data_IF_575872882132
#
_entry.id   IF_575872882132
#
_cell.length_a   1.000
_cell.length_b   1.000
_cell.length_c   1.000
_cell.angle_alpha   90.00
_cell.angle_beta   90.00
_cell.angle_gamma   90.00
#
_symmetry.space_group_name_H-M   'P 1'
#
loop_
_entity.id
_entity.type
_entity.pdbx_description
1 polymer ?
#
# COMPACT_ATOMS: atom_id res chain seq x y z
N UNK A 1 -10.82 15.88 11.05
CA UNK A 1 -10.61 14.48 10.95
C UNK A 1 -9.49 14.58 10.39
N UNK A 2 -8.20 13.59 10.64
CA UNK A 2 -6.71 13.66 10.69
C UNK A 2 -5.88 12.90 9.91
N UNK A 3 -6.45 11.79 9.34
CA UNK A 3 -6.63 11.02 8.11
C UNK A 3 -7.46 10.73 7.45
N UNK A 4 -7.00 11.44 6.03
CA UNK A 4 -7.97 11.25 4.77
C UNK A 4 -7.27 10.10 3.45
N UNK A 5 -8.64 9.23 3.42
CA UNK A 5 -7.99 8.41 2.09
C UNK A 5 -8.73 8.64 0.99
N UNK A 6 -7.66 8.63 -0.33
CA UNK A 6 -8.40 8.84 -1.17
C UNK A 6 -8.30 7.73 -2.25
N UNK A 7 -9.04 7.10 -2.98
CA UNK A 7 -8.36 5.57 -3.33
C UNK A 7 -8.24 6.31 -5.02
N UNK A 8 -7.52 5.34 -5.63
CA UNK A 8 -7.58 5.34 -6.95
C UNK A 8 -7.44 4.05 -7.93
N UNK A 9 -8.50 3.43 -7.90
CA UNK A 9 -8.32 2.02 -8.39
C UNK A 9 -8.07 2.13 -9.69
N UNK A 10 -8.72 3.02 -10.33
CA UNK A 10 -8.69 3.08 -12.19
C UNK A 10 -7.62 3.55 -12.69
N UNK A 11 -6.44 4.86 -11.91
CA UNK A 11 -5.80 5.65 -12.26
C UNK A 11 -4.65 4.85 -13.73
N UNK A 12 -5.13 3.63 -13.60
CA UNK A 12 -3.83 2.76 -14.60
C UNK A 12 -5.14 2.23 -15.81
N UNK A 13 -6.23 1.74 -15.86
CA UNK A 13 -7.76 1.51 -16.48
C UNK A 13 -7.77 2.55 -17.77
N UNK A 14 -7.29 3.67 -17.50
CA UNK A 14 -7.48 5.05 -18.53
C UNK A 14 -5.79 5.15 -18.70
N UNK A 15 -4.61 4.37 -19.09
CA UNK A 15 -3.60 4.75 -19.32
C UNK A 15 -3.66 4.37 -20.83
N UNK A 16 -3.59 5.53 -21.68
CA UNK A 16 -3.60 4.87 -23.17
C UNK A 16 -2.67 3.96 -23.55
N UNK A 17 -3.43 3.43 -24.78
CA UNK A 17 -2.69 2.03 -25.18
C UNK A 17 -1.41 2.27 -26.24
N UNK A 18 -1.55 3.48 -26.62
CA UNK A 18 -0.22 4.27 -27.27
C UNK A 18 0.86 4.88 -25.66
N UNK A 19 1.74 4.47 -26.32
CA UNK A 19 3.35 5.32 -25.12
C UNK A 19 3.46 6.37 -25.34
N UNK A 20 3.12 6.89 -26.78
CA UNK A 20 3.40 8.49 -26.49
C UNK A 20 2.37 9.00 -26.14
N UNK A 21 1.27 9.04 -25.83
CA UNK A 21 -0.06 9.61 -25.05
C UNK A 21 -0.10 9.30 -23.34
N UNK A 22 0.84 8.19 -23.00
CA UNK A 22 0.79 8.10 -21.31
C UNK A 22 1.05 9.27 -20.62
N UNK A 23 2.30 9.84 -21.03
CA UNK A 23 3.04 11.10 -20.33
C UNK A 23 2.21 11.90 -20.08
N UNK A 24 0.77 12.44 -20.74
CA UNK A 24 0.21 13.00 -20.99
C UNK A 24 -0.94 13.10 -20.16
N UNK A 25 -1.53 11.59 -19.66
CA UNK A 25 -2.04 11.08 -19.35
C UNK A 25 -1.92 11.23 -17.88
N UNK A 26 -0.92 11.16 -17.31
CA UNK A 26 -0.66 10.58 -16.07
C UNK A 26 -0.08 12.05 -15.33
N UNK A 27 0.46 12.94 -15.98
CA UNK A 27 0.66 14.58 -15.76
C UNK A 27 -0.43 14.98 -15.00
N UNK A 28 -2.20 15.10 -16.03
CA UNK A 28 -3.22 15.48 -15.25
C UNK A 28 -4.03 14.43 -14.63
N UNK A 29 -3.92 13.10 -14.41
CA UNK A 29 -4.20 12.43 -13.50
C UNK A 29 -3.81 12.49 -11.98
N UNK A 30 -2.23 12.78 -12.03
CA UNK A 30 -1.75 13.48 -11.05
C UNK A 30 -1.69 14.61 -10.28
N UNK A 31 -1.73 15.48 -11.04
CA UNK A 31 -2.60 16.36 -10.66
C UNK A 31 -3.68 16.81 -10.13
N UNK A 32 -5.11 16.08 -10.96
CA UNK A 32 -6.00 16.19 -10.38
C UNK A 32 -6.25 15.47 -8.94
N UNK A 33 -5.63 14.49 -8.67
CA UNK A 33 -5.31 13.81 -7.17
C UNK A 33 -4.84 14.73 -6.39
N UNK A 34 -3.47 15.45 -6.87
CA UNK A 34 -2.71 16.67 -5.83
C UNK A 34 -3.89 17.85 -5.46
N UNK A 35 -5.15 18.22 -6.61
CA UNK A 35 -5.43 19.06 -6.23
C UNK A 35 -6.88 18.86 -5.49
N UNK A 36 -7.53 17.66 -5.51
CA UNK A 36 -8.10 16.71 -4.45
C UNK A 36 -7.21 17.12 -2.88
N UNK A 37 -6.46 16.82 -2.63
CA UNK A 37 -5.49 16.29 -1.56
C UNK A 37 -4.86 17.79 -1.07
N UNK A 38 -4.80 18.26 -1.57
CA UNK A 38 -3.15 20.15 -1.16
C UNK A 38 -4.39 20.94 -0.51
N UNK A 39 -5.71 20.83 0.16
CA UNK A 39 -5.97 21.79 0.62
C UNK A 39 -6.74 21.42 2.46
N UNK A 40 -5.32 20.51 2.53
CA UNK A 40 -4.97 20.06 4.17
C UNK A 40 -4.30 20.65 4.58
N UNK A 41 -4.41 20.73 6.68
CA UNK A 41 -3.29 21.16 6.93
C UNK A 41 -1.95 20.40 6.99
N UNK A 42 -0.46 20.42 7.58
CA UNK A 42 0.56 19.53 7.71
C UNK A 42 0.39 18.50 8.21
N UNK A 43 -0.08 18.74 9.19
CA UNK A 43 -0.69 17.26 10.05
C UNK A 43 -1.69 16.61 9.91
N UNK A 44 -2.74 17.10 8.54
CA UNK A 44 -3.14 15.90 8.06
C UNK A 44 -2.89 14.95 7.29
N UNK A 45 -2.76 13.66 7.40
CA UNK A 45 -2.16 12.36 6.56
C UNK A 45 -3.35 12.38 5.37
N UNK A 46 -2.55 12.56 4.05
CA UNK A 46 -3.49 11.76 2.89
C UNK A 46 -2.82 10.31 2.40
N UNK A 47 -3.75 9.16 2.51
CA UNK A 47 -3.79 7.87 2.60
C UNK A 47 -4.15 7.47 0.67
N UNK A 48 -3.71 6.97 0.20
CA UNK A 48 -4.34 6.65 -1.04
C UNK A 48 -3.88 4.93 -1.51
N UNK A 49 -4.92 4.57 -1.44
CA UNK A 49 -5.31 2.99 -2.39
C UNK A 49 -5.04 2.70 -3.78
N UNK A 50 -4.58 1.77 -4.31
CA UNK A 50 -4.09 1.58 -5.64
C UNK A 50 -4.35 -0.48 -5.91
N UNK A 51 -5.35 -1.03 -6.03
CA UNK A 51 -5.63 -1.97 -6.53
C UNK A 51 -4.41 -2.53 -7.48
N UNK A 52 -3.42 -2.46 -7.30
CA UNK A 52 -2.74 -3.21 -8.48
C UNK A 52 -1.41 -3.43 -7.84
N UNK A 53 -0.84 -4.70 -8.85
CA UNK A 53 0.65 -5.51 -8.28
C UNK A 53 1.37 -5.01 -9.13
N UNK A 54 1.88 -4.09 -10.06
CA UNK A 54 3.01 -3.81 -10.74
C UNK A 54 2.92 -2.05 -11.06
N UNK A 55 3.68 -1.30 -10.50
CA UNK A 55 3.86 -0.31 -10.31
C UNK A 55 5.30 0.46 -11.14
N UNK A 56 6.26 -0.61 -11.74
CA UNK A 56 7.67 -0.43 -12.17
C UNK A 56 7.12 0.57 -12.89
N UNK A 57 6.44 0.57 -13.70
CA UNK A 57 6.51 1.32 -15.36
C UNK A 57 5.83 2.83 -15.08
N UNK A 58 5.72 2.75 -13.60
CA UNK A 58 4.72 4.34 -13.47
C UNK A 58 5.09 4.85 -11.69
N UNK A 59 6.02 4.29 -11.51
CA UNK A 59 6.60 5.16 -10.01
C UNK A 59 6.80 6.06 -9.67
N UNK A 60 7.41 6.73 -10.68
CA UNK A 60 7.77 7.84 -10.75
C UNK A 60 6.55 8.85 -10.87
N UNK A 61 5.40 8.63 -11.51
CA UNK A 61 4.07 9.46 -11.52
C UNK A 61 3.64 8.64 -9.87
N UNK A 62 3.59 7.46 -9.21
CA UNK A 62 3.38 7.49 -7.97
C UNK A 62 3.70 8.59 -7.23
N UNK A 63 5.05 8.62 -6.83
CA UNK A 63 5.74 9.60 -6.32
C UNK A 63 5.25 11.20 -6.37
N UNK A 64 5.30 11.13 -7.28
CA UNK A 64 4.77 12.56 -7.81
C UNK A 64 3.30 13.01 -7.04
N UNK A 65 2.39 11.83 -7.03
CA UNK A 65 0.75 12.08 -6.44
C UNK A 65 1.17 12.78 -4.69
N UNK A 66 2.27 12.50 -4.56
CA UNK A 66 2.87 13.17 -3.03
C UNK A 66 1.95 12.75 -1.99
N UNK A 67 1.21 11.78 -1.98
CA UNK A 67 0.43 10.96 -0.46
C UNK A 67 1.91 10.64 0.41
N UNK A 68 1.22 11.35 1.67
CA UNK A 68 2.17 10.25 2.92
C UNK A 68 2.19 8.96 2.25
N UNK A 69 0.79 8.23 2.80
CA UNK A 69 1.16 6.96 2.58
C UNK A 69 0.41 6.01 1.52
N UNK A 70 0.92 5.21 1.02
CA UNK A 70 0.47 4.39 0.27
C UNK A 70 0.29 3.04 0.29
N UNK A 71 -0.98 1.97 0.52
CA UNK A 71 -1.49 0.82 0.33
C UNK A 71 -1.41 0.65 -1.23
N UNK A 72 -1.11 -0.99 -0.97
CA UNK A 72 -1.33 -1.65 -1.99
C UNK A 72 -1.44 -2.95 -2.08
N UNK A 73 -1.57 -4.03 -3.34
CA UNK A 73 -2.38 -5.26 -3.32
C UNK A 73 -0.53 -5.55 -3.24
N UNK A 74 0.10 -6.69 -2.45
CA UNK A 74 0.86 -7.11 -2.33
C UNK A 74 0.96 -8.50 -1.70
N UNK A 75 -0.29 -9.17 -1.07
CA UNK A 75 -0.06 -10.81 -0.61
C UNK A 75 0.41 -11.84 -1.40
N UNK A 76 -0.14 -11.99 -2.29
CA UNK A 76 0.05 -12.58 -3.84
C UNK A 76 1.18 -12.81 -4.68
N UNK A 77 2.01 -11.52 -4.36
CA UNK A 77 3.51 -11.20 -5.31
C UNK A 77 4.52 -11.38 -4.54
N UNK A 78 4.43 -12.37 -3.22
CA UNK A 78 5.71 -12.40 -2.19
C UNK A 78 6.55 -11.32 -2.35
N UNK A 79 6.15 -9.73 -2.05
CA UNK A 79 7.06 -8.39 -2.14
C UNK A 79 7.73 -8.45 -3.12
N UNK A 80 7.87 -9.05 -4.46
CA UNK A 80 8.49 -8.79 -5.41
C UNK A 80 8.45 -7.08 -5.91
N UNK A 81 7.08 -6.87 -5.67
CA UNK A 81 6.64 -4.82 -5.65
C UNK A 81 7.18 -4.36 -5.03
N UNK A 82 8.06 -4.41 -3.76
CA UNK A 82 8.60 -3.97 -2.82
C UNK A 82 9.92 -3.71 -3.23
N UNK A 83 10.86 -4.37 -4.13
CA UNK A 83 11.68 -4.21 -4.26
C UNK A 83 11.89 -2.63 -5.52
N UNK A 84 11.02 -2.58 -6.07
CA UNK A 84 10.69 -1.15 -6.80
C UNK A 84 10.47 0.25 -6.48
N UNK A 85 10.17 -0.26 -4.98
CA UNK A 85 9.81 1.57 -4.20
C UNK A 85 11.53 1.30 -3.05
N UNK A 86 12.19 0.00 -3.30
CA UNK A 86 13.36 0.12 -2.81
C UNK A 86 14.52 0.54 -3.00
N UNK A 87 14.04 0.49 -4.26
CA UNK A 87 15.41 0.72 -5.80
C UNK A 87 14.64 2.31 -5.97
N UNK A 88 13.56 2.80 -6.18
CA UNK A 88 13.02 4.72 -6.05
C UNK A 88 13.61 5.04 -5.15
N UNK A 89 14.07 4.20 -3.88
CA UNK A 89 13.80 4.91 -2.99
C UNK A 89 12.81 5.95 -2.39
N UNK A 90 11.84 5.03 -2.00
CA UNK A 90 10.63 6.31 -2.29
C UNK A 90 10.58 6.51 -1.02
N UNK A 91 10.03 8.06 -0.42
CA UNK A 91 10.25 8.78 0.45
C UNK A 91 9.19 8.89 1.13
N UNK A 92 8.17 8.58 0.67
CA UNK A 92 6.99 8.11 1.92
C UNK A 92 6.56 7.09 2.14
N UNK A 93 5.42 6.60 3.08
CA UNK A 93 5.32 5.60 4.38
C UNK A 93 4.16 4.79 3.11
N UNK A 94 4.55 3.21 3.28
CA UNK A 94 3.70 2.26 2.20
C UNK A 94 3.36 1.32 3.34
N UNK A 95 2.30 0.69 2.78
CA UNK A 95 1.14 -0.47 3.28
C UNK A 95 1.19 -1.46 2.60
N UNK A 96 2.13 -2.01 2.54
CA UNK A 96 2.20 -3.48 1.70
C UNK A 96 1.17 -4.46 2.25
N UNK A 97 -0.26 -4.87 1.76
CA UNK A 97 -1.08 -5.74 2.35
C UNK A 97 -0.18 -7.17 2.43
N UNK A 98 -0.34 -7.46 3.58
CA UNK A 98 -0.28 -8.58 4.30
C UNK A 98 -1.17 -9.90 4.42
N UNK A 99 -2.72 -9.64 4.12
CA UNK A 99 -3.97 -10.19 3.78
C UNK A 99 -4.69 -10.43 2.80
N UNK A 100 -4.72 -11.40 2.04
CA UNK A 100 -5.22 -12.17 0.81
C UNK A 100 -7.10 -12.01 1.02
N UNK A 101 -7.40 -10.35 0.69
CA UNK A 101 -9.07 -10.29 1.09
C UNK A 101 -9.78 -11.28 -0.32
N UNK A 102 -9.32 -11.77 -1.20
CA UNK A 102 -10.01 -12.08 -1.87
C UNK A 102 -10.21 -14.18 -1.61
N UNK A 103 -9.16 -14.24 -0.85
CA UNK A 103 -9.33 -15.92 -0.30
C UNK A 103 -10.07 -15.94 1.11
N UNK A 104 -11.31 -16.82 1.37
CA UNK A 104 -11.44 -17.40 2.41
C UNK A 104 -10.90 -17.80 3.50
N UNK A 105 -9.36 -18.10 2.86
CA UNK A 105 -8.56 -18.65 3.74
C UNK A 105 -8.22 -17.54 4.88
N UNK A 106 -8.11 -17.85 6.37
CA UNK A 106 -7.83 -17.36 7.18
C UNK A 106 -6.32 -17.36 7.49
N UNK A 107 -4.94 -16.28 6.51
CA UNK A 107 -3.83 -16.37 7.28
C UNK A 107 -3.57 -16.25 8.67
N UNK A 108 -2.49 -17.22 9.11
CA UNK A 108 -1.38 -17.39 10.15
C UNK A 108 -0.79 -15.84 10.78
N UNK A 109 -0.58 -15.95 11.97
CA UNK A 109 -0.02 -15.02 12.49
C UNK A 109 1.55 -15.04 12.06
N UNK A 110 2.17 -16.22 11.70
CA UNK A 110 3.15 -16.56 11.18
C UNK A 110 3.41 -16.34 9.92
N UNK A 111 2.91 -16.63 8.99
CA UNK A 111 2.58 -16.38 7.41
C UNK A 111 2.50 -14.96 7.11
N UNK A 112 1.55 -13.62 8.28
CA UNK A 112 2.01 -12.61 7.75
C UNK A 112 3.30 -11.67 8.63
N UNK A 113 3.83 -12.66 9.49
CA UNK A 113 4.85 -12.14 10.43
C UNK A 113 6.78 -12.16 9.25
N UNK A 114 6.54 -13.53 8.64
CA UNK A 114 7.22 -13.92 7.50
C UNK A 114 7.15 -12.57 6.10
N UNK A 115 5.83 -12.05 6.22
CA UNK A 115 5.67 -10.77 4.91
C UNK A 115 6.53 -9.40 5.52
N UNK A 116 5.57 -9.33 6.72
CA UNK A 116 6.40 -8.00 7.16
C UNK A 116 7.92 -7.79 7.44
N UNK A 117 8.68 -9.06 7.65
CA UNK A 117 9.99 -9.53 8.07
C UNK A 117 10.70 -9.03 6.74
N UNK A 118 9.67 -9.80 5.78
CA UNK A 118 10.79 -9.78 4.07
C UNK A 118 10.57 -8.22 3.90
N UNK A 119 9.03 -7.05 3.75
CA UNK A 119 9.07 -6.08 3.69
C UNK A 119 10.02 -4.98 4.59
N UNK A 120 11.00 -5.59 6.10
CA UNK A 120 11.29 -4.43 6.68
C UNK A 120 13.10 -5.08 5.91
N UNK A 121 13.53 -5.82 5.27
CA UNK A 121 14.59 -6.20 4.72
C UNK A 121 14.87 -5.26 3.39
N UNK A 122 13.75 -4.58 2.84
CA UNK A 122 13.40 -4.10 2.06
C UNK A 122 13.40 -2.32 1.90
N UNK A 123 12.67 -1.70 3.16
CA UNK A 123 12.21 -0.49 3.61
C UNK A 123 12.45 -0.30 5.34
N UNK A 124 12.46 0.87 5.14
CA UNK A 124 12.61 1.10 6.59
C UNK A 124 11.21 0.93 7.90
N UNK A 125 11.70 0.10 8.81
CA UNK A 125 10.54 -0.44 9.73
C UNK A 125 9.40 0.92 10.22
N UNK A 126 10.05 2.50 10.01
CA UNK A 126 9.13 3.94 10.00
C UNK A 126 8.46 3.75 9.35
N UNK A 127 8.86 3.22 7.84
CA UNK A 127 7.59 3.67 7.16
C UNK A 127 6.72 2.52 6.83
N UNK A 128 6.84 1.82 7.08
CA UNK A 128 5.98 0.61 7.17
C UNK A 128 4.61 0.71 7.61
N UNK A 129 3.27 0.58 6.81
CA UNK A 129 2.01 0.19 7.83
C UNK A 129 1.68 -1.22 7.44
N UNK A 130 0.68 -1.66 8.20
CA UNK A 130 0.24 -3.04 7.97
C UNK A 130 -1.37 -2.86 8.05
N UNK A 131 -1.73 -3.65 6.94
CA UNK A 131 -2.85 -3.65 6.11
C UNK A 131 -3.44 -4.63 5.56
N UNK A 132 -4.58 -4.76 5.59
CA UNK A 132 -5.15 -5.99 4.33
C UNK A 132 -4.50 -5.19 2.87
N UNK A 133 -4.97 -6.63 1.87
CA UNK A 133 -5.07 -5.95 0.44
C UNK A 133 -5.41 -4.91 -0.15
N UNK A 134 -6.92 -5.12 0.38
CA UNK A 134 -8.05 -4.33 0.27
C UNK A 134 -8.83 -3.92 1.20
N UNK A 135 -10.23 -3.56 0.73
CA UNK A 135 -11.65 -3.65 1.59
C UNK A 135 -12.34 -5.02 1.74
N UNK A 136 -12.74 -5.44 2.91
CA UNK A 136 -12.84 -6.01 2.90
C UNK A 136 -14.70 -6.63 3.35
N UNK A 137 -15.16 -5.72 2.12
CA UNK A 137 -16.50 -6.08 1.92
C UNK A 137 -16.99 -7.56 1.47
N UNK A 138 -16.74 -8.17 0.57
CA UNK A 138 -16.63 -9.46 0.15
C UNK A 138 -16.41 -10.32 1.22
N UNK A 139 -16.18 -9.99 2.79
CA UNK A 139 -15.37 -10.85 3.63
C UNK A 139 -16.90 -11.40 4.64
N UNK A 140 -16.53 -12.64 5.07
CA UNK A 140 -17.66 -12.60 6.64
C UNK A 140 -17.15 -12.04 7.55
N UNK A 141 -17.42 -11.57 8.73
CA UNK A 141 -17.44 -11.38 10.32
C UNK A 141 -16.47 -12.68 10.81
N UNK A 142 -17.09 -13.61 10.70
CA UNK A 142 -15.82 -14.77 11.93
C UNK A 142 -14.42 -14.67 10.86
N UNK A 143 -14.52 -14.81 9.85
CA UNK A 143 -13.17 -14.71 9.03
C UNK A 143 -12.23 -13.31 8.97
N UNK A 144 -13.01 -12.25 8.89
CA UNK A 144 -12.36 -11.46 8.94
C UNK A 144 -11.83 -10.84 10.61
N UNK A 145 -12.67 -11.10 11.26
CA UNK A 145 -12.14 -10.87 12.53
C UNK A 145 -11.20 -11.55 13.30
N UNK A 146 -11.01 -12.51 12.78
CA UNK A 146 -9.76 -13.65 12.91
C UNK A 146 -8.67 -13.37 12.28
N UNK A 147 -9.18 -12.90 10.88
CA UNK A 147 -7.74 -12.49 10.29
C UNK A 147 -6.95 -11.42 10.35
N UNK A 148 -7.69 -10.57 10.91
CA UNK A 148 -7.27 -9.16 11.77
C UNK A 148 -6.92 -9.21 13.08
N UNK A 149 -7.27 -10.00 13.63
CA UNK A 149 -6.37 -10.22 15.28
C UNK A 149 -5.34 -10.82 14.94
N UNK A 150 -4.98 -11.95 13.49
CA UNK A 150 -3.60 -12.68 13.51
C UNK A 150 -2.93 -11.56 13.05
N UNK A 151 -3.40 -10.61 12.32
CA UNK A 151 -3.09 -9.35 11.56
C UNK A 151 -2.21 -8.48 12.40
N UNK A 152 -2.67 -8.10 13.81
CA UNK A 152 -2.48 -7.14 14.59
C UNK A 152 -1.49 -7.96 15.91
N UNK A 153 -1.60 -8.98 15.74
CA UNK A 153 -0.26 -10.12 16.53
C UNK A 153 0.87 -10.05 15.82
N UNK A 154 0.72 -10.12 14.59
CA UNK A 154 2.03 -10.44 13.47
C UNK A 154 2.99 -8.87 13.98
N UNK A 155 2.04 -7.95 13.42
CA UNK A 155 2.41 -6.72 14.13
C UNK A 155 3.31 -6.23 14.97
N UNK A 156 2.52 -6.55 16.62
CA UNK A 156 2.91 -6.65 17.71
C UNK A 156 4.37 -7.20 17.62
N UNK A 157 4.29 -8.85 17.01
CA UNK A 157 5.92 -9.75 17.31
C UNK A 157 6.56 -8.57 16.59
N UNK A 158 6.48 -8.40 15.54
CA UNK A 158 7.77 -8.03 14.62
C UNK A 158 8.22 -6.53 15.22
N UNK A 159 7.11 -5.76 16.26
CA UNK A 159 7.73 -4.56 16.88
C UNK A 159 8.60 -4.82 18.45
N UNK A 160 8.36 -5.60 18.40
CA UNK A 160 9.04 -6.11 19.91
C UNK A 160 10.82 -6.71 19.38
N UNK A 161 10.76 -7.12 17.96
CA UNK A 161 12.06 -7.10 17.49
C UNK A 161 13.24 -5.84 17.05
N UNK A 162 12.10 -4.73 16.59
CA UNK A 162 12.55 -3.75 16.37
C UNK A 162 12.95 -2.77 17.31
N UNK A 163 12.54 -2.97 18.90
CA UNK A 163 12.84 -2.38 20.02
C UNK A 163 13.67 -2.98 20.81
N UNK A 164 14.32 -4.27 19.94
CA UNK A 164 15.52 -4.77 20.52
C UNK A 164 16.75 -4.53 19.85
N UNK A 165 16.94 -3.50 18.75
CA UNK A 165 18.20 -3.13 18.21
C UNK A 165 18.88 -1.71 18.51
#
# INVERSE_FOLDING_TARGET
IKVIQIDEPAIREGLPLRLADRENYLQWAIKAFRISASGVQDETQIHTHMCYSEFNDIIHHIAAMDADVITIETSRSQMELLDAFADFKYPNEIGPGVYDIHSPRIPTVEEMTELLEKAMLLLPAKNLWVNPDCGLKTRKWPETQQALINMVQAAQLVRETIYQE
#
